data_IF_885632074448
#
_entry.id   IF_885632074448
#
_cell.length_a   1.000
_cell.length_b   1.000
_cell.length_c   1.000
_cell.angle_alpha   90.00
_cell.angle_beta   90.00
_cell.angle_gamma   90.00
#
_symmetry.space_group_name_H-M   'P 1'
#
loop_
_entity.id
_entity.type
_entity.pdbx_description
1 polymer ?
#
# COMPACT_ATOMS: atom_id res chain seq x y z
N UNK A 1 -32.86 28.63 11.49
CA UNK A 1 -31.75 28.28 12.02
C UNK A 1 -31.25 27.90 13.28
N UNK A 2 -31.13 26.60 13.15
CA UNK A 2 -31.76 25.61 14.04
C UNK A 2 -30.21 25.89 15.30
N UNK A 3 -29.84 26.59 16.31
CA UNK A 3 -28.63 26.69 17.14
C UNK A 3 -28.78 25.66 17.92
N UNK A 4 -27.78 24.61 17.68
CA UNK A 4 -27.65 23.30 18.02
C UNK A 4 -26.71 23.67 19.54
N UNK A 5 -27.11 23.44 20.96
CA UNK A 5 -26.17 23.38 22.01
C UNK A 5 -24.77 22.64 21.98
N UNK A 6 -23.65 23.63 22.50
CA UNK A 6 -22.24 22.97 22.43
C UNK A 6 -21.72 21.80 22.68
N UNK A 7 -22.61 21.28 23.99
CA UNK A 7 -22.93 20.21 24.46
C UNK A 7 -23.15 18.85 23.34
N UNK A 8 -24.16 18.70 22.57
CA UNK A 8 -24.46 18.06 21.78
C UNK A 8 -23.39 18.37 20.24
N UNK A 9 -22.88 19.17 19.87
CA UNK A 9 -21.69 18.90 19.26
C UNK A 9 -20.19 18.10 19.70
N UNK A 10 -19.90 18.00 21.01
CA UNK A 10 -19.08 17.36 21.64
C UNK A 10 -19.85 15.74 21.32
N UNK A 11 -20.45 15.46 21.61
CA UNK A 11 -21.19 14.21 21.74
C UNK A 11 -21.51 13.65 20.39
N UNK A 12 -21.45 14.10 19.36
CA UNK A 12 -21.42 14.17 17.76
C UNK A 12 -20.20 13.69 17.34
N UNK A 13 -18.70 13.97 17.90
CA UNK A 13 -17.63 13.87 17.78
C UNK A 13 -17.26 12.90 18.01
N UNK A 14 -17.40 12.03 19.10
CA UNK A 14 -17.48 10.54 19.28
C UNK A 14 -18.16 9.60 18.91
N UNK A 15 -19.04 9.82 18.51
CA UNK A 15 -20.35 8.89 18.34
C UNK A 15 -20.30 8.84 16.80
N UNK A 16 -19.68 9.75 15.55
CA UNK A 16 -20.14 9.89 14.34
C UNK A 16 -18.85 8.65 13.57
N UNK A 17 -17.97 8.15 13.98
CA UNK A 17 -16.77 7.54 12.94
C UNK A 17 -17.02 5.94 13.24
N UNK A 18 -18.06 5.17 13.80
CA UNK A 18 -18.51 4.43 13.85
C UNK A 18 -19.54 3.58 13.30
N UNK A 19 -20.69 4.66 12.71
CA UNK A 19 -21.98 4.52 12.81
C UNK A 19 -22.24 4.52 11.03
N UNK A 20 -22.17 5.50 10.49
CA UNK A 20 -22.19 5.63 8.93
C UNK A 20 -21.35 6.04 8.21
N UNK A 21 -21.25 4.73 7.07
CA UNK A 21 -19.93 4.74 5.95
C UNK A 21 -21.11 4.97 4.52
N UNK A 22 -22.39 5.62 4.61
CA UNK A 22 -23.21 5.89 3.02
C UNK A 22 -22.68 7.52 2.71
N UNK A 23 -22.57 7.11 1.77
CA UNK A 23 -22.40 8.66 1.13
C UNK A 23 -22.87 9.83 1.19
N UNK A 24 -24.58 9.11 0.82
CA UNK A 24 -25.68 10.35 1.26
C UNK A 24 -25.81 11.22 3.06
N UNK A 25 -25.35 10.55 3.99
CA UNK A 25 -25.83 10.89 5.17
C UNK A 25 -24.51 11.26 5.55
N UNK A 26 -23.13 11.20 5.07
CA UNK A 26 -21.92 11.86 5.11
C UNK A 26 -22.14 13.50 4.76
N UNK A 27 -22.36 13.62 3.16
CA UNK A 27 -22.91 14.93 2.79
C UNK A 27 -24.02 15.91 3.41
N UNK A 28 -24.83 15.25 4.14
CA UNK A 28 -26.03 15.64 4.87
C UNK A 28 -25.40 16.33 6.09
N UNK A 29 -24.64 15.34 7.22
CA UNK A 29 -23.73 15.90 8.15
C UNK A 29 -22.95 16.86 7.98
N UNK A 30 -22.02 17.05 7.01
CA UNK A 30 -21.20 18.11 6.60
C UNK A 30 -22.45 19.74 6.12
N UNK A 31 -23.12 19.02 5.31
CA UNK A 31 -24.36 20.44 5.15
C UNK A 31 -24.92 21.42 6.30
N UNK A 32 -25.10 20.09 7.80
CA UNK A 32 -25.19 20.45 9.13
C UNK A 32 -24.95 21.20 9.52
N UNK A 33 -23.20 21.03 9.96
CA UNK A 33 -22.16 21.16 10.83
C UNK A 33 -21.59 22.40 10.05
N UNK A 34 -21.69 22.98 8.68
CA UNK A 34 -20.85 23.60 7.67
C UNK A 34 -19.51 23.62 8.06
N UNK A 35 -18.79 22.45 8.62
CA UNK A 35 -17.56 22.23 8.21
C UNK A 35 -17.03 22.25 6.19
N UNK A 36 -16.14 23.02 6.36
CA UNK A 36 -15.06 23.65 5.22
C UNK A 36 -14.59 22.10 5.28
N UNK A 37 -15.06 21.00 4.74
CA UNK A 37 -14.72 20.06 4.47
C UNK A 37 -13.49 20.56 3.45
N UNK A 38 -11.70 20.42 4.22
CA UNK A 38 -11.09 20.06 3.07
C UNK A 38 -11.24 18.36 2.90
N UNK A 39 -12.53 18.40 1.86
CA UNK A 39 -12.44 17.47 1.32
C UNK A 39 -11.00 17.21 0.00
N UNK A 40 -9.84 16.73 0.80
CA UNK A 40 -9.21 16.00 -0.23
C UNK A 40 -9.59 14.99 -0.88
N UNK A 41 -10.22 16.01 -2.38
CA UNK A 41 -10.99 15.07 -3.21
C UNK A 41 -9.22 14.62 -3.80
N UNK A 42 -8.83 12.97 -3.20
CA UNK A 42 -8.49 12.18 -3.79
C UNK A 42 -9.51 12.32 -4.62
N UNK A 43 -8.87 13.02 -5.65
CA UNK A 43 -9.22 12.91 -7.00
C UNK A 43 -8.89 11.13 -6.97
N UNK A 44 -9.16 10.49 -7.10
CA UNK A 44 -8.90 8.96 -7.99
C UNK A 44 -9.16 9.36 -9.61
N UNK A 45 -7.88 10.09 -9.74
CA UNK A 45 -7.29 10.19 -10.82
C UNK A 45 -6.35 9.11 -11.07
N UNK A 46 -7.05 8.66 -11.79
CA UNK A 46 -6.38 6.66 -12.10
C UNK A 46 -5.12 7.15 -12.13
N UNK A 47 -4.13 7.98 -12.07
CA UNK A 47 -3.18 7.75 -11.59
C UNK A 47 -2.35 7.81 -10.05
N UNK A 48 -3.16 6.64 -10.04
CA UNK A 48 -2.61 5.44 -9.04
C UNK A 48 -1.31 6.34 -9.34
N UNK A 49 -0.09 6.45 -8.56
CA UNK A 49 1.57 6.30 -8.10
C UNK A 49 1.44 4.67 -8.46
N UNK A 50 1.52 4.34 -9.58
CA UNK A 50 2.06 2.49 -9.48
C UNK A 50 2.42 2.14 -8.64
N UNK A 51 2.23 0.56 -7.71
CA UNK A 51 3.49 0.32 -6.79
C UNK A 51 4.66 0.59 -7.28
N UNK A 52 4.67 -0.29 -8.30
CA UNK A 52 6.48 0.40 -9.25
C UNK A 52 7.23 2.11 -9.41
N UNK A 53 6.38 3.11 -8.83
CA UNK A 53 6.92 4.30 -8.90
C UNK A 53 7.86 4.66 -7.33
N UNK A 54 6.95 4.03 -6.58
CA UNK A 54 7.62 4.31 -5.17
C UNK A 54 8.82 3.28 -4.95
N UNK A 55 9.09 2.24 -5.73
CA UNK A 55 10.00 0.96 -5.44
C UNK A 55 10.71 1.82 -6.52
N UNK A 56 10.83 2.40 -7.41
CA UNK A 56 11.58 2.83 -8.55
C UNK A 56 12.33 4.26 -7.56
N UNK A 57 11.71 5.10 -6.49
CA UNK A 57 11.79 5.97 -5.65
C UNK A 57 12.88 5.97 -4.87
N UNK A 58 12.85 4.51 -4.55
CA UNK A 58 13.38 3.54 -3.27
C UNK A 58 14.99 3.06 -4.12
N UNK A 59 14.66 2.76 -5.32
CA UNK A 59 16.23 2.11 -5.91
C UNK A 59 17.05 2.97 -6.46
N UNK A 60 16.28 4.46 -6.81
CA UNK A 60 17.16 5.46 -7.46
C UNK A 60 18.54 5.75 -6.25
N UNK A 61 17.79 5.50 -4.95
CA UNK A 61 18.71 5.99 -3.70
C UNK A 61 19.90 5.17 -3.57
N UNK A 62 20.19 4.19 -4.35
CA UNK A 62 21.05 3.20 -4.14
C UNK A 62 21.98 3.23 -5.93
N UNK A 63 23.54 3.06 -5.53
CA UNK A 63 24.04 2.78 -6.57
C UNK A 63 24.00 0.94 -6.52
N UNK A 64 24.18 0.45 -8.03
CA UNK A 64 23.92 -1.16 -8.00
C UNK A 64 23.24 -1.73 -7.10
N UNK A 65 21.86 -0.99 -6.91
CA UNK A 65 20.45 -1.68 -5.89
C UNK A 65 20.43 -3.41 -6.45
N UNK A 66 20.32 -3.62 -5.39
CA UNK A 66 19.89 -5.19 -5.12
C UNK A 66 18.03 -5.34 -4.49
N UNK A 67 17.69 -5.41 -5.93
CA UNK A 67 15.79 -5.67 -5.41
C UNK A 67 14.99 -7.00 -5.05
N UNK A 68 14.46 -7.11 -3.87
CA UNK A 68 13.57 -8.35 -4.24
C UNK A 68 12.38 -8.27 -3.89
N UNK A 69 11.63 -9.16 -4.53
CA UNK A 69 9.93 -8.75 -4.95
C UNK A 69 9.45 -10.18 -4.13
N UNK A 70 8.59 -9.95 -2.91
CA UNK A 70 8.00 -11.70 -2.32
C UNK A 70 6.52 -11.66 -3.16
N UNK A 71 6.15 -12.54 -3.75
CA UNK A 71 4.57 -12.33 -4.32
C UNK A 71 4.87 -11.54 -5.73
N UNK A 72 4.95 -11.87 -6.46
CA UNK A 72 5.91 -11.93 -8.17
C UNK A 72 4.21 -11.43 -9.01
N UNK A 73 3.36 -12.74 -8.88
CA UNK A 73 2.14 -12.84 -9.25
C UNK A 73 2.37 -12.92 -10.42
N UNK A 74 1.58 -11.96 -11.60
CA UNK A 74 1.77 -11.50 -13.26
C UNK A 74 3.19 -10.89 -13.52
N UNK A 75 3.46 -10.50 -13.19
CA UNK A 75 5.13 -9.99 -13.33
C UNK A 75 5.28 -8.17 -13.49
N UNK A 76 4.05 -7.52 -13.59
CA UNK A 76 3.67 -6.42 -13.51
C UNK A 76 4.70 -5.73 -12.92
N UNK A 77 5.13 -5.83 -11.77
CA UNK A 77 5.50 -4.69 -11.15
C UNK A 77 6.84 -5.37 -11.21
N UNK A 78 7.22 -6.17 -11.22
CA UNK A 78 8.75 -6.58 -11.38
C UNK A 78 9.17 -6.50 -12.64
N UNK A 79 8.46 -6.22 -13.86
CA UNK A 79 8.82 -5.95 -15.42
C UNK A 79 9.33 -4.43 -15.50
N UNK A 80 8.62 -3.66 -14.68
CA UNK A 80 8.18 -2.64 -14.12
C UNK A 80 9.32 -1.65 -14.01
N UNK A 81 10.55 -2.63 -12.60
CA UNK A 81 11.47 -1.99 -12.42
C UNK A 81 13.05 -2.10 -13.55
N UNK A 82 13.32 -1.19 -13.26
CA UNK A 82 14.76 -0.88 -14.54
C UNK A 82 15.85 -1.31 -14.21
N UNK A 83 15.80 -2.20 -13.24
CA UNK A 83 17.45 -2.85 -13.09
C UNK A 83 17.40 -4.20 -13.89
N UNK A 84 18.87 -4.54 -14.46
CA UNK A 84 19.31 -5.58 -14.61
C UNK A 84 18.78 -7.42 -13.74
N UNK A 85 18.31 -7.91 -14.89
CA UNK A 85 17.81 -9.52 -14.00
C UNK A 85 19.19 -9.87 -13.17
N UNK A 86 20.12 -9.70 -13.06
CA UNK A 86 21.12 -9.55 -12.19
C UNK A 86 21.01 -9.02 -10.84
N UNK A 87 20.44 -8.34 -11.05
CA UNK A 87 20.06 -7.24 -9.31
C UNK A 87 18.76 -7.43 -9.30
N UNK A 88 17.46 -8.28 -9.77
CA UNK A 88 16.37 -8.22 -9.62
C UNK A 88 15.79 -10.03 -9.02
N UNK A 89 15.22 -9.99 -7.86
CA UNK A 89 14.64 -11.15 -7.16
C UNK A 89 13.40 -10.93 -7.24
N UNK A 90 12.96 -12.05 -7.81
CA UNK A 90 11.28 -11.96 -7.16
C UNK A 90 10.74 -13.56 -7.01
N UNK A 91 10.70 -14.03 -5.98
CA UNK A 91 10.06 -14.69 -5.25
C UNK A 91 8.49 -15.31 -5.59
N UNK A 92 8.47 -16.65 -5.75
CA UNK A 92 6.57 -16.98 -5.72
C UNK A 92 6.63 -18.40 -6.09
N UNK A 93 5.72 -19.24 -5.22
CA UNK A 93 5.61 -20.46 -5.26
C UNK A 93 4.62 -20.71 -6.50
N UNK A 94 4.06 -19.81 -6.66
CA UNK A 94 3.12 -20.25 -7.91
C UNK A 94 2.92 -19.77 -9.35
N UNK A 95 3.48 -18.51 -9.53
CA UNK A 95 3.67 -17.66 -10.64
C UNK A 95 4.46 -16.33 -10.60
N UNK A 96 5.01 -16.19 -11.85
CA UNK A 96 5.62 -14.65 -11.70
C UNK A 96 7.43 -15.38 -11.63
N UNK A 97 8.37 -14.01 -11.38
CA UNK A 97 9.49 -14.05 -10.64
C UNK A 97 10.85 -14.72 -11.23
N UNK A 98 12.04 -14.90 -10.87
CA UNK A 98 12.74 -15.58 -11.44
C UNK A 98 13.25 -16.82 -10.10
N UNK A 99 12.16 -16.91 -9.27
CA UNK A 99 12.64 -17.66 -8.17
C UNK A 99 11.65 -18.47 -7.81
N UNK A 100 11.03 -20.06 -8.29
CA UNK A 100 9.81 -20.47 -8.04
C UNK A 100 9.97 -21.38 -6.81
N UNK A 101 9.53 -20.93 -5.73
CA UNK A 101 9.64 -20.92 -4.19
C UNK A 101 8.94 -20.26 -3.27
N UNK A 102 8.56 -20.71 -2.13
CA UNK A 102 8.19 -19.98 -0.81
C UNK A 102 9.10 -18.97 -0.24
N UNK A 103 9.02 -17.84 -0.17
CA UNK A 103 9.88 -16.96 1.09
C UNK A 103 10.86 -17.45 1.82
N UNK A 104 10.58 -18.62 2.57
CA UNK A 104 10.97 -19.47 3.72
C UNK A 104 12.22 -20.25 2.95
N UNK A 105 11.71 -21.09 1.49
CA UNK A 105 12.86 -21.52 1.03
C UNK A 105 14.15 -21.17 0.25
N UNK A 106 13.56 -19.80 -0.15
CA UNK A 106 14.41 -18.78 -0.63
C UNK A 106 14.96 -18.00 0.53
N UNK A 107 15.29 -17.39 1.84
CA UNK A 107 15.89 -17.21 2.31
C UNK A 107 16.57 -17.84 3.33
N UNK A 108 16.07 -19.08 3.15
CA UNK A 108 17.48 -20.54 3.67
C UNK A 108 18.21 -20.85 2.76
N UNK A 109 17.71 -21.15 1.94
CA UNK A 109 18.62 -21.11 0.56
C UNK A 109 19.52 -20.36 0.04
N UNK A 110 19.33 -19.03 0.36
CA UNK A 110 19.92 -17.63 -0.02
C UNK A 110 20.49 -16.73 1.46
N UNK A 111 20.60 -17.64 2.37
CA UNK A 111 20.72 -16.64 3.60
C UNK A 111 22.10 -15.48 3.33
N UNK A 112 22.69 -15.69 2.61
CA UNK A 112 24.27 -14.92 2.75
C UNK A 112 23.88 -13.31 1.69
N UNK A 113 22.71 -13.54 0.83
CA UNK A 113 22.05 -12.29 0.34
C UNK A 113 21.61 -11.62 0.71
N UNK A 114 22.01 -9.83 0.60
CA UNK A 114 21.52 -8.52 1.09
C UNK A 114 21.13 -7.56 -0.01
N UNK A 115 20.06 -7.30 0.71
CA UNK A 115 18.87 -6.62 -0.57
C UNK A 115 18.59 -4.83 -0.40
N UNK A 116 18.76 -3.94 -0.63
CA UNK A 116 18.87 -2.89 -0.94
C UNK A 116 17.36 -2.19 -0.35
N UNK A 117 16.25 -3.15 -1.75
CA UNK A 117 15.04 -2.57 -1.58
C UNK A 117 14.37 -4.18 -1.53
N UNK A 118 13.26 -4.35 -0.39
CA UNK A 118 12.45 -5.20 -0.48
C UNK A 118 11.18 -5.03 -0.32
N UNK A 119 10.34 -5.63 -1.76
CA UNK A 119 8.71 -5.16 -1.48
C UNK A 119 8.07 -6.31 -1.40
N UNK A 120 6.97 -6.22 -0.36
CA UNK A 120 6.40 -7.55 0.05
C UNK A 120 4.92 -7.61 -0.43
N UNK A 121 4.52 -8.34 -1.35
CA UNK A 121 3.28 -8.18 -1.80
C UNK A 121 2.74 -9.76 -1.83
N UNK A 122 2.73 -10.40 -1.05
CA UNK A 122 2.73 -11.97 -0.98
C UNK A 122 1.17 -11.98 -0.37
N UNK A 123 1.48 -13.28 0.64
CA UNK A 123 0.39 -13.45 1.43
C UNK A 123 0.32 -12.85 2.51
N UNK A 124 -0.81 -11.86 2.79
CA UNK A 124 -0.77 -11.46 3.88
C UNK A 124 -1.33 -11.90 5.50
N UNK A 125 -0.78 -12.88 5.86
CA UNK A 125 -1.03 -13.46 6.32
C UNK A 125 0.26 -13.03 7.79
N UNK A 126 -0.24 -13.05 9.16
CA UNK A 126 0.45 -12.38 10.34
C UNK A 126 1.95 -12.61 10.11
N UNK A 127 1.58 -14.52 10.39
CA UNK A 127 2.97 -15.79 10.55
C UNK A 127 3.73 -15.49 9.59
N UNK A 128 3.55 -15.32 8.28
CA UNK A 128 4.86 -15.05 7.45
C UNK A 128 5.44 -13.51 7.26
N UNK A 129 4.85 -12.63 8.03
CA UNK A 129 5.50 -10.96 8.13
C UNK A 129 6.48 -11.05 9.65
N UNK A 130 6.92 -12.13 10.18
CA UNK A 130 7.59 -12.30 11.32
C UNK A 130 9.14 -12.44 10.91
#
# INVERSE_FOLDING_TARGET
MIKIPKKFKSLVKYLVPYVFFSGNFRELFNSLFNRKQIIHKFEHERNFYKRHAFINKAISKFENCKYLEIGVSNNDVFNSIPLSIDNKFGVDPVSGGNYRMTSDEFFKKYSDLKFDVIFIDGLHEYDQCK
#
